data_IF_601182011755
#
_entry.id   IF_601182011755
#
_cell.length_a   1.000
_cell.length_b   1.000
_cell.length_c   1.000
_cell.angle_alpha   90.00
_cell.angle_beta   90.00
_cell.angle_gamma   90.00
#
_symmetry.space_group_name_H-M   'P 1'
#
loop_
_entity.id
_entity.type
_entity.pdbx_description
1 polymer ?
#
# COMPACT_ATOMS: atom_id res chain seq x y z
N UNK A 1 -27.21 16.97 4.53
CA UNK A 1 -26.79 16.27 3.51
C UNK A 1 -27.80 14.33 4.36
N UNK A 2 -28.57 13.95 3.08
CA UNK A 2 -29.62 12.45 3.11
C UNK A 2 -28.66 11.64 3.24
N UNK A 3 -28.26 10.63 3.35
CA UNK A 3 -27.15 9.59 3.03
C UNK A 3 -28.41 8.05 2.22
N UNK A 4 -27.69 8.08 1.06
CA UNK A 4 -28.69 6.92 0.30
C UNK A 4 -27.99 5.77 0.22
N UNK A 5 -29.01 4.97 -0.30
CA UNK A 5 -28.36 3.75 -0.95
C UNK A 5 -27.28 3.59 -2.51
N UNK A 6 -27.20 4.57 -2.27
CA UNK A 6 -26.13 4.78 -3.73
C UNK A 6 -25.11 4.75 -3.00
N UNK A 7 -25.03 6.07 -2.09
CA UNK A 7 -23.63 6.14 -1.55
C UNK A 7 -23.26 5.43 -0.10
N UNK A 8 -23.92 4.21 0.27
CA UNK A 8 -23.92 3.02 0.60
C UNK A 8 -22.88 2.37 -0.46
N UNK A 9 -23.45 1.57 -1.50
CA UNK A 9 -23.01 1.55 -2.33
C UNK A 9 -21.47 1.52 -3.00
N UNK A 10 -21.45 3.64 -3.04
CA UNK A 10 -19.84 3.61 -3.82
C UNK A 10 -19.34 3.60 -2.49
N UNK A 11 -19.58 3.33 -1.29
CA UNK A 11 -18.58 3.62 0.06
C UNK A 11 -18.19 1.71 0.10
N UNK A 12 -19.04 1.25 -0.24
CA UNK A 12 -18.59 -0.41 -0.39
C UNK A 12 -18.19 -0.55 -1.18
N UNK A 13 -17.84 -0.37 -2.34
CA UNK A 13 -16.72 -0.31 -3.82
C UNK A 13 -15.79 0.06 -3.16
N UNK A 14 -15.54 1.33 -2.94
CA UNK A 14 -14.54 1.89 -2.45
C UNK A 14 -13.80 1.47 -1.40
N UNK A 15 -14.31 0.56 -0.44
CA UNK A 15 -13.78 -0.07 0.61
C UNK A 15 -13.34 -1.63 0.04
N UNK A 16 -14.00 -2.04 -0.80
CA UNK A 16 -13.38 -3.62 -1.68
C UNK A 16 -12.91 -3.94 -2.42
N UNK A 17 -13.03 -2.45 -3.12
CA UNK A 17 -12.14 -2.47 -4.99
C UNK A 17 -10.72 -2.57 -3.99
N UNK A 18 -9.94 -1.34 -2.97
CA UNK A 18 -8.82 -1.84 -2.74
C UNK A 18 -8.12 -3.22 -2.36
N UNK A 19 -9.17 -4.06 -1.51
CA UNK A 19 -8.24 -5.53 -0.71
C UNK A 19 -8.30 -6.23 -1.98
N UNK A 20 -9.22 -6.35 -2.73
CA UNK A 20 -9.70 -7.12 -4.45
C UNK A 20 -8.19 -6.97 -5.25
N UNK A 21 -7.47 -5.32 -5.35
CA UNK A 21 -6.43 -5.34 -6.17
C UNK A 21 -5.77 -5.56 -5.37
N UNK A 22 -5.49 -5.54 -3.71
CA UNK A 22 -4.50 -6.21 -3.18
C UNK A 22 -4.14 -8.08 -2.85
N UNK A 23 -5.45 -8.15 -2.78
CA UNK A 23 -5.30 -10.51 -3.54
C UNK A 23 -5.16 -10.34 -4.29
N UNK A 24 -5.18 -9.36 -5.92
CA UNK A 24 -4.78 -9.58 -6.93
C UNK A 24 -3.41 -9.35 -7.24
N UNK A 25 -2.54 -8.77 -6.65
CA UNK A 25 -0.97 -8.38 -6.48
C UNK A 25 -0.08 -9.70 -5.83
N UNK A 26 -1.22 -11.03 -5.22
CA UNK A 26 -0.44 -12.37 -4.64
C UNK A 26 -0.68 -13.31 -6.23
N UNK A 27 -1.30 -12.90 -7.10
CA UNK A 27 -1.55 -13.31 -8.43
C UNK A 27 -0.23 -14.21 -9.17
N UNK A 28 0.39 -12.73 -9.45
CA UNK A 28 1.67 -13.39 -9.81
C UNK A 28 3.18 -14.08 -9.07
N UNK A 29 2.34 -14.42 -7.77
CA UNK A 29 3.06 -14.89 -6.81
C UNK A 29 2.57 -15.96 -6.92
N UNK A 30 1.41 -16.73 -7.40
CA UNK A 30 0.67 -18.00 -7.65
C UNK A 30 1.13 -18.27 -9.05
N UNK A 31 1.41 -17.89 -9.63
CA UNK A 31 1.92 -18.29 -11.57
C UNK A 31 3.10 -18.67 -11.59
N UNK A 32 3.97 -18.35 -10.55
CA UNK A 32 5.55 -18.77 -10.97
C UNK A 32 6.40 -18.44 -9.81
N UNK A 33 6.85 -19.27 -9.34
CA UNK A 33 8.06 -19.23 -7.78
C UNK A 33 9.22 -17.81 -8.29
N UNK A 34 9.83 -17.80 -9.59
CA UNK A 34 10.73 -17.07 -9.73
C UNK A 34 10.77 -15.64 -9.13
N UNK A 35 9.79 -14.79 -8.97
CA UNK A 35 9.86 -13.83 -8.42
C UNK A 35 9.69 -14.15 -6.75
N UNK A 36 9.38 -15.04 -5.93
CA UNK A 36 9.30 -15.35 -4.86
C UNK A 36 11.20 -15.64 -4.40
N UNK A 37 11.08 -16.54 -5.64
CA UNK A 37 12.77 -17.60 -5.03
C UNK A 37 14.12 -16.08 -5.59
N UNK A 38 13.36 -15.23 -6.38
CA UNK A 38 14.62 -14.02 -6.49
C UNK A 38 14.88 -12.88 -5.06
N UNK A 39 12.85 -13.03 -4.67
CA UNK A 39 13.24 -11.70 -3.47
C UNK A 39 14.09 -12.71 -2.18
N UNK A 40 13.71 -13.74 -2.39
CA UNK A 40 14.22 -14.60 -1.23
C UNK A 40 15.43 -14.73 -1.11
N UNK A 41 16.44 -14.76 -2.39
CA UNK A 41 17.82 -14.86 -3.03
C UNK A 41 18.53 -13.50 -2.22
N UNK A 42 17.72 -11.92 -3.20
CA UNK A 42 18.61 -10.61 -2.51
C UNK A 42 19.06 -10.57 -0.80
N UNK A 43 20.10 -10.13 -0.98
CA UNK A 43 20.77 -9.90 0.27
C UNK A 43 19.64 -8.80 1.15
N UNK A 44 19.63 -9.16 2.42
CA UNK A 44 18.80 -8.17 3.32
C UNK A 44 19.60 -7.84 4.54
N UNK A 45 19.33 -7.46 4.87
CA UNK A 45 20.07 -6.92 6.67
C UNK A 45 19.47 -8.17 7.59
N UNK A 46 19.99 -8.59 8.86
CA UNK A 46 19.70 -9.17 9.87
C UNK A 46 18.61 -8.75 10.16
N UNK A 47 18.20 -7.60 10.65
CA UNK A 47 16.92 -7.13 11.23
C UNK A 47 15.49 -7.51 10.24
N UNK A 48 15.88 -7.47 8.70
CA UNK A 48 14.81 -7.61 8.05
C UNK A 48 14.33 -9.30 8.00
N UNK A 49 12.96 -9.18 7.58
CA UNK A 49 11.98 -10.80 7.14
C UNK A 49 12.84 -11.02 5.76
N UNK A 50 13.54 -11.93 5.74
CA UNK A 50 13.85 -13.01 4.54
C UNK A 50 12.96 -13.12 3.40
N UNK A 51 11.70 -13.75 3.95
CA UNK A 51 10.85 -14.51 2.83
C UNK A 51 10.11 -13.54 2.77
N UNK A 52 9.48 -13.38 1.64
CA UNK A 52 7.97 -12.62 0.58
C UNK A 52 6.62 -12.92 0.98
N UNK A 53 6.72 -13.77 1.78
CA UNK A 53 5.66 -14.80 2.74
C UNK A 53 5.24 -13.12 3.75
N UNK A 54 5.88 -13.10 4.51
CA UNK A 54 6.43 -12.20 5.68
C UNK A 54 5.61 -11.02 4.71
N UNK A 55 6.24 -10.32 4.45
CA UNK A 55 5.88 -8.82 3.27
C UNK A 55 4.36 -8.75 3.08
N UNK A 56 4.33 -9.77 2.26
CA UNK A 56 2.89 -10.18 1.83
C UNK A 56 1.82 -10.29 2.91
N UNK A 57 1.96 -11.26 3.81
CA UNK A 57 0.87 -11.28 5.13
C UNK A 57 0.66 -9.99 5.77
N UNK A 58 2.24 -8.71 5.98
CA UNK A 58 2.60 -7.77 6.20
C UNK A 58 1.23 -6.95 6.35
N UNK A 59 1.49 -6.89 4.85
CA UNK A 59 0.70 -6.00 3.68
C UNK A 59 -0.96 -6.44 3.94
N UNK A 60 -1.33 -7.20 3.97
CA UNK A 60 -2.82 -7.65 3.70
C UNK A 60 -3.22 -7.20 5.46
N UNK A 61 -2.16 -7.77 6.21
CA UNK A 61 -2.71 -7.19 7.51
C UNK A 61 -2.89 -5.76 7.89
N UNK A 62 -1.98 -5.38 7.19
CA UNK A 62 -2.16 -3.27 7.46
C UNK A 62 -2.82 -2.62 7.02
N UNK A 63 -2.87 -3.69 5.72
CA UNK A 63 -4.23 -2.88 4.32
C UNK A 63 -5.50 -3.16 4.16
N UNK A 64 -5.99 -3.64 5.45
CA UNK A 64 -6.99 -4.42 5.62
C UNK A 64 -7.81 -3.20 6.52
N UNK A 65 -7.37 -2.50 7.53
CA UNK A 65 -8.04 -1.44 8.14
C UNK A 65 -7.61 -0.33 7.38
N UNK A 66 -7.03 0.06 6.44
CA UNK A 66 -7.42 1.21 5.53
C UNK A 66 -8.73 0.76 4.81
N UNK A 67 -8.86 0.21 4.31
CA UNK A 67 -10.04 -0.52 3.19
C UNK A 67 -11.77 -0.02 4.68
N UNK A 68 -11.48 -0.24 5.59
CA UNK A 68 -12.47 0.02 6.40
C UNK A 68 -12.22 1.98 6.71
N UNK A 69 -10.93 2.25 6.89
CA UNK A 69 -10.98 3.69 6.76
C UNK A 69 -11.21 4.43 6.03
N UNK A 70 -11.33 3.68 4.52
CA UNK A 70 -11.87 4.51 3.61
C UNK A 70 -13.12 4.46 3.29
N UNK A 71 -13.87 3.97 3.64
CA UNK A 71 -15.40 3.83 3.92
C UNK A 71 -15.63 5.02 5.04
N UNK A 72 -15.36 4.96 6.13
CA UNK A 72 -15.28 5.83 7.34
C UNK A 72 -15.22 7.72 6.55
N UNK A 73 -13.43 7.77 5.60
CA UNK A 73 -13.61 9.14 5.05
C UNK A 73 -14.88 9.41 4.42
N UNK A 74 -15.15 8.58 3.40
CA UNK A 74 -16.36 8.71 2.74
C UNK A 74 -17.78 9.13 3.15
N UNK A 75 -17.75 8.15 4.22
CA UNK A 75 -19.15 8.45 5.01
C UNK A 75 -19.34 9.98 5.44
N UNK A 76 -18.11 10.26 6.56
CA UNK A 76 -17.84 11.52 7.27
C UNK A 76 -17.53 12.47 6.79
N UNK A 77 -16.81 12.32 5.21
CA UNK A 77 -16.62 13.45 4.65
C UNK A 77 -17.20 14.06 3.79
N UNK A 78 -18.69 13.76 3.56
CA UNK A 78 -19.58 14.13 2.65
C UNK A 78 -19.25 13.45 1.30
N UNK A 79 -19.14 12.21 1.20
CA UNK A 79 -18.30 11.57 -0.19
C UNK A 79 -17.14 12.68 -1.03
N UNK A 80 -17.20 12.07 -2.40
CA UNK A 80 -16.21 12.20 -3.50
C UNK A 80 -16.79 13.88 -3.55
N UNK A 81 -17.69 14.41 -3.11
CA UNK A 81 -18.37 15.99 -3.87
C UNK A 81 -17.27 16.83 -2.47
N UNK A 82 -16.82 16.33 -1.75
CA UNK A 82 -15.72 16.91 -0.81
C UNK A 82 -14.46 16.97 -1.69
N UNK A 83 -13.78 18.23 -1.55
CA UNK A 83 -12.16 18.07 -2.31
C UNK A 83 -11.15 17.43 -1.03
N UNK A 84 -11.83 17.34 0.24
CA UNK A 84 -10.67 16.67 1.15
C UNK A 84 -10.94 14.82 0.89
N UNK A 85 -12.19 14.67 1.13
CA UNK A 85 -12.52 13.55 1.01
C UNK A 85 -12.46 13.04 -0.47
N UNK A 86 -12.36 13.92 -1.59
CA UNK A 86 -11.52 13.17 -2.95
C UNK A 86 -9.91 13.20 -2.76
N UNK A 87 -9.66 14.19 -2.02
CA UNK A 87 -7.66 14.34 -2.48
C UNK A 87 -7.35 12.92 -1.04
N UNK A 88 -8.34 12.25 0.07
CA UNK A 88 -7.83 11.53 0.84
C UNK A 88 -7.74 10.07 -0.12
N UNK A 89 -9.07 10.28 -0.50
CA UNK A 89 -9.58 8.68 -1.13
C UNK A 89 -8.58 8.19 -2.61
N UNK A 90 -8.41 9.76 -3.03
CA UNK A 90 -7.42 9.86 -4.84
C UNK A 90 -6.29 9.42 -4.51
N UNK A 91 -5.43 10.22 -3.15
CA UNK A 91 -4.02 9.41 -2.74
C UNK A 91 -4.18 7.81 -2.58
N UNK A 92 -5.13 7.13 -1.41
CA UNK A 92 -4.90 6.09 -1.45
C UNK A 92 -5.09 4.96 -3.14
N UNK A 93 -6.10 6.04 -3.92
CA UNK A 93 -6.09 5.17 -4.89
C UNK A 93 -5.16 5.01 -5.56
N UNK A 94 -4.27 6.14 -5.84
CA UNK A 94 -2.97 6.25 -6.40
C UNK A 94 -1.82 5.45 -5.49
N UNK A 95 -2.04 5.24 -4.43
CA UNK A 95 -1.49 4.30 -3.56
C UNK A 95 -1.47 2.84 -4.58
N UNK A 96 -2.38 2.44 -4.25
CA UNK A 96 -2.75 0.82 -4.90
C UNK A 96 -2.33 0.94 -6.62
N UNK A 97 -2.51 2.22 -7.16
CA UNK A 97 -2.16 2.20 -8.90
C UNK A 97 -0.30 1.45 -8.16
N UNK A 98 0.20 2.56 -7.59
CA UNK A 98 1.77 2.38 -7.34
C UNK A 98 2.03 1.20 -7.07
N UNK A 99 1.09 0.92 -5.99
CA UNK A 99 1.54 -0.79 -5.20
C UNK A 99 1.65 -2.01 -6.71
N UNK A 100 0.81 -1.63 -7.62
CA UNK A 100 0.64 -2.74 -8.66
C UNK A 100 1.62 -2.41 -9.28
N UNK A 101 1.67 -1.24 -10.01
CA UNK A 101 2.80 -0.86 -10.49
C UNK A 101 4.26 -1.73 -10.19
N UNK A 102 4.52 -1.63 -9.01
CA UNK A 102 6.14 -2.10 -8.40
C UNK A 102 6.05 -3.69 -8.79
N UNK A 103 5.23 -4.75 -8.79
CA UNK A 103 4.98 -5.70 -8.96
C UNK A 103 5.61 -6.24 -10.90
N UNK A 104 5.39 -5.48 -11.55
CA UNK A 104 5.91 -5.37 -12.28
C UNK A 104 7.33 -5.36 -12.63
N UNK A 105 8.07 -4.29 -11.29
CA UNK A 105 9.30 -4.20 -11.67
C UNK A 105 9.85 -5.02 -10.48
N UNK A 106 9.15 -5.71 -9.81
CA UNK A 106 9.63 -7.25 -8.89
C UNK A 106 9.92 -8.14 -10.18
N UNK A 107 9.17 -8.49 -10.94
CA UNK A 107 9.48 -9.37 -11.91
C UNK A 107 10.44 -9.02 -13.22
N UNK A 108 11.05 -7.52 -13.44
CA UNK A 108 12.07 -7.53 -14.04
C UNK A 108 13.31 -7.42 -13.05
N UNK A 109 12.87 -7.86 -11.46
CA UNK A 109 14.16 -8.34 -10.90
C UNK A 109 15.11 -6.53 -10.31
N UNK A 110 14.48 -5.75 -10.18
CA UNK A 110 14.83 -4.31 -10.63
C UNK A 110 14.74 -3.34 -8.79
N UNK A 111 15.71 -4.11 -8.02
CA UNK A 111 15.81 -3.58 -6.75
C UNK A 111 15.46 -1.36 -6.69
N UNK A 112 16.19 -0.70 -7.70
CA UNK A 112 16.38 0.54 -7.85
C UNK A 112 14.98 1.16 -7.77
N UNK A 113 14.28 0.07 -9.12
CA UNK A 113 12.89 1.20 -9.01
C UNK A 113 11.76 0.56 -7.96
N UNK A 114 11.86 -0.73 -7.47
CA UNK A 114 11.47 -0.98 -6.48
C UNK A 114 11.43 0.18 -5.06
N UNK A 115 12.20 0.36 -4.79
CA UNK A 115 12.73 1.89 -3.67
C UNK A 115 12.19 2.60 -3.99
N UNK A 116 12.49 3.17 -5.29
CA UNK A 116 11.86 4.46 -5.66
C UNK A 116 10.22 4.38 -5.42
N UNK A 117 9.44 3.37 -6.16
CA UNK A 117 8.00 3.01 -6.22
C UNK A 117 7.70 3.25 -4.49
N UNK A 118 8.67 2.60 -3.47
CA UNK A 118 8.23 2.38 -2.46
C UNK A 118 8.08 3.72 -1.47
N UNK A 119 8.79 4.31 -1.67
CA UNK A 119 8.78 6.33 -1.42
C UNK A 119 7.38 6.30 -1.69
N UNK A 120 7.13 6.49 -3.20
CA UNK A 120 5.66 7.07 -3.40
C UNK A 120 4.85 6.59 -3.00
N UNK A 121 4.49 5.14 -3.06
CA UNK A 121 3.88 4.28 -2.13
C UNK A 121 3.49 4.85 -0.75
N UNK A 122 4.90 5.46 0.33
CA UNK A 122 5.00 5.59 1.63
C UNK A 122 4.12 6.98 1.69
N UNK A 123 4.55 8.19 0.88
CA UNK A 123 4.14 9.30 0.84
C UNK A 123 2.63 9.67 0.44
N UNK A 124 2.08 8.48 -0.52
CA UNK A 124 0.66 8.49 -0.74
C UNK A 124 -0.18 8.27 0.34
N UNK A 125 0.15 7.14 1.43
CA UNK A 125 -0.16 6.37 2.39
C UNK A 125 -0.13 7.25 3.16
N UNK A 126 0.83 7.93 3.58
CA UNK A 126 1.15 9.89 4.82
C UNK A 126 0.20 10.66 4.29
N UNK A 127 0.21 10.86 3.11
CA UNK A 127 -0.96 11.77 2.75
C UNK A 127 -2.56 11.79 2.70
N UNK A 128 -2.42 10.14 2.86
CA UNK A 128 -3.78 10.39 2.60
C UNK A 128 -4.41 10.02 4.18
N UNK A 129 -3.67 9.72 4.99
CA UNK A 129 -3.93 9.75 6.60
C UNK A 129 -3.93 11.12 6.78
N UNK A 130 -3.20 11.84 6.68
CA UNK A 130 -3.01 12.91 7.28
C UNK A 130 -4.15 14.07 6.71
N UNK A 131 -4.54 13.81 5.86
CA UNK A 131 -5.95 14.30 5.29
C UNK A 131 -7.09 13.62 5.75
N UNK A 132 -7.38 12.69 5.70
CA UNK A 132 -8.19 11.44 6.68
C UNK A 132 -8.48 11.72 8.06
N UNK A 133 -7.31 12.29 8.74
CA UNK A 133 -7.24 12.97 9.97
C UNK A 133 -8.24 14.14 10.17
N UNK A 134 -8.30 15.12 9.18
CA UNK A 134 -9.01 16.26 9.21
C UNK A 134 -10.36 15.97 8.79
N UNK A 135 -10.73 14.59 8.34
CA UNK A 135 -11.97 14.45 8.06
C UNK A 135 -12.24 13.88 9.78
N UNK A 136 -11.93 12.69 9.72
CA UNK A 136 -12.31 11.75 10.91
C UNK A 136 -10.81 11.23 11.61
N UNK A 137 -10.31 11.31 13.35
CA UNK A 137 -9.72 10.89 13.62
C UNK A 137 -9.37 9.47 13.58
N UNK A 138 -11.01 8.80 14.11
CA UNK A 138 -10.75 7.52 14.09
C UNK A 138 -10.38 6.90 12.70
N UNK A 139 -10.62 7.11 11.61
CA UNK A 139 -10.03 7.18 9.92
C UNK A 139 -8.74 7.19 9.78
N UNK A 140 -7.96 8.13 10.23
CA UNK A 140 -6.28 8.34 10.43
C UNK A 140 -6.02 7.67 11.12
N UNK A 141 -6.35 7.11 12.61
CA UNK A 141 -5.74 5.98 12.97
C UNK A 141 -5.65 4.64 12.76
N UNK A 142 -7.17 4.35 12.31
CA UNK A 142 -6.85 3.04 11.64
C UNK A 142 -6.03 2.93 10.07
N UNK A 143 -5.31 3.82 9.16
CA UNK A 143 -4.37 3.75 8.59
C UNK A 143 -2.72 3.89 9.20
N UNK A 144 -2.93 4.33 10.72
CA UNK A 144 -1.15 4.56 11.04
C UNK A 144 -0.66 2.96 10.70
N UNK A 145 -0.77 2.03 11.36
CA UNK A 145 -0.10 0.78 10.76
C UNK A 145 0.07 0.77 9.78
N UNK A 146 -0.69 1.34 8.45
CA UNK A 146 0.04 0.80 6.96
C UNK A 146 1.04 1.93 6.95
N UNK A 147 0.78 3.14 7.56
CA UNK A 147 2.07 4.22 6.83
C UNK A 147 3.31 3.55 8.13
N UNK A 148 2.94 2.84 8.77
CA UNK A 148 4.50 2.72 9.37
C UNK A 148 5.29 1.61 9.17
N UNK A 149 4.09 0.60 7.98
CA UNK A 149 4.84 -0.67 7.35
C UNK A 149 5.62 0.04 6.28
N UNK A 150 4.59 0.65 5.39
CA UNK A 150 5.01 1.33 4.45
C UNK A 150 6.38 2.17 4.40
N UNK A 151 6.18 2.91 5.39
CA UNK A 151 7.78 3.35 5.99
C UNK A 151 8.80 2.81 6.36
N UNK A 152 8.02 1.62 6.85
CA UNK A 152 9.65 0.80 7.44
C UNK A 152 10.17 -0.60 6.13
N UNK A 153 9.42 -0.76 5.11
CA UNK A 153 9.49 -1.47 3.88
C UNK A 153 10.47 -0.41 3.32
N UNK A 154 10.11 1.26 3.19
CA UNK A 154 11.02 1.43 2.31
C UNK A 154 12.63 2.07 2.72
N UNK A 155 12.90 1.97 4.29
CA UNK A 155 14.17 1.42 4.39
C UNK A 155 14.73 0.29 4.38
N UNK A 156 13.68 -0.70 4.54
CA UNK A 156 13.98 -2.63 3.79
C UNK A 156 15.01 -2.11 2.60
N UNK A 157 13.83 -1.42 1.65
CA UNK A 157 14.55 -1.85 -0.09
C UNK A 157 15.49 -0.53 -0.10
N UNK A 158 15.80 0.29 0.65
CA UNK A 158 16.90 1.42 0.73
C UNK A 158 18.13 0.55 1.00
N UNK A 159 18.50 -0.30 2.07
CA UNK A 159 19.08 -1.35 3.03
C UNK A 159 19.56 -2.39 1.84
N UNK A 160 18.60 -2.81 0.99
CA UNK A 160 18.63 -4.15 0.27
C UNK A 160 19.50 -3.29 -0.76
N UNK A 161 18.84 -2.40 -1.39
CA UNK A 161 19.66 -1.51 -2.65
C UNK A 161 21.07 -1.60 -2.38
N UNK A 162 21.34 -0.95 -1.15
CA UNK A 162 22.41 -0.60 -1.08
C UNK A 162 23.76 -1.81 -0.67
N UNK A 163 23.16 -2.86 -0.27
CA UNK A 163 23.61 -4.09 -0.09
C UNK A 163 23.85 -4.89 -1.49
N UNK A 164 23.15 -4.74 -2.38
CA UNK A 164 23.14 -5.77 -3.73
C UNK A 164 23.55 -4.67 -5.08
N UNK A 165 23.87 -3.26 -4.64
CA UNK A 165 24.49 -2.24 -5.82
C UNK A 165 26.15 -2.23 -5.60
N UNK A 166 26.52 -2.94 -4.23
CA UNK A 166 28.03 -3.15 -3.95
C UNK A 166 28.79 -4.43 -4.42
N UNK A 167 28.01 -4.93 -5.29
CA UNK A 167 28.59 -6.65 -6.07
C UNK A 167 28.69 -6.42 -7.27
N UNK A 168 28.41 -5.48 -8.04
CA UNK A 168 28.08 -5.20 -9.26
C UNK A 168 28.70 -4.20 -10.07
N UNK A 169 30.06 -3.57 -8.75
CA UNK A 169 31.56 -2.65 -8.87
C UNK A 169 32.23 -3.68 -7.73
#
# INVERSE_FOLDING_TARGET
>A
FSWTAKDTKRAILTAMVPDAVELSSCVPCYKSNDPIDWWNSCKKPEWAPKSLYIYASTDALTVTPVGYASYVVYKYGGGLSNALTALSLGLYGSNLMLCFASLSFMKKKDLKAMYYFSIAIHLTAAGSAVIAYKINHCACLLMVPYVLWTGFHTIILHAMKNLNSKIEN
#
